data_IF_909967124398
#
_entry.id   IF_909967124398
#
_cell.length_a   1.000
_cell.length_b   1.000
_cell.length_c   1.000
_cell.angle_alpha   90.00
_cell.angle_beta   90.00
_cell.angle_gamma   90.00
#
_symmetry.space_group_name_H-M   'P 1'
#
loop_
_entity.id
_entity.type
_entity.pdbx_description
1 polymer ?
#
# COMPACT_ATOMS: atom_id res chain seq x y z
N UNK A 1 -31.78 84.23 -22.03
CA UNK A 1 -31.42 84.35 -21.31
C UNK A 1 -30.70 82.91 -20.42
N UNK A 2 -29.36 82.26 -20.16
CA UNK A 2 -29.13 80.61 -20.23
C UNK A 2 -29.34 80.80 -19.03
N UNK A 3 -29.76 79.48 -18.36
CA UNK A 3 -28.83 78.65 -17.08
C UNK A 3 -29.04 77.28 -17.17
N UNK A 4 -28.10 77.28 -17.24
CA UNK A 4 -27.53 75.27 -17.02
C UNK A 4 -27.49 75.16 -15.93
N UNK A 5 -29.09 74.19 -15.23
CA UNK A 5 -29.09 73.72 -13.91
C UNK A 5 -28.32 72.24 -14.30
N UNK A 6 -26.97 72.25 -13.69
CA UNK A 6 -25.89 70.66 -13.50
C UNK A 6 -27.36 69.82 -12.63
N UNK A 7 -27.13 68.88 -12.48
CA UNK A 7 -27.54 68.34 -11.56
C UNK A 7 -26.68 66.84 -11.30
N UNK A 8 -26.10 66.69 -10.32
CA UNK A 8 -25.23 65.91 -9.75
C UNK A 8 -25.58 64.30 -9.90
N UNK A 9 -24.62 63.65 -10.34
CA UNK A 9 -24.95 62.00 -10.16
C UNK A 9 -25.27 61.84 -8.29
N UNK A 10 -26.08 60.95 -8.14
CA UNK A 10 -25.80 60.62 -6.56
C UNK A 10 -26.43 58.82 -7.05
N UNK A 11 -24.49 58.31 -7.58
CA UNK A 11 -24.30 56.52 -7.29
C UNK A 11 -24.86 56.25 -5.87
N UNK A 12 -25.84 55.61 -6.01
CA UNK A 12 -26.01 54.61 -4.79
C UNK A 12 -25.02 53.86 -4.74
N UNK A 13 -23.62 53.72 -4.16
CA UNK A 13 -23.21 52.97 -4.22
C UNK A 13 -23.73 51.73 -3.09
N UNK A 14 -24.12 50.57 -3.70
CA UNK A 14 -23.90 49.16 -2.48
C UNK A 14 -22.88 49.13 -2.84
N UNK A 15 -22.59 49.10 -1.37
CA UNK A 15 -21.98 48.07 -0.40
C UNK A 15 -22.18 47.05 -0.31
N UNK A 16 -22.41 46.04 -1.35
CA UNK A 16 -22.64 44.63 -1.13
C UNK A 16 -21.27 44.30 -0.21
N UNK A 17 -21.10 44.29 1.31
CA UNK A 17 -20.66 43.53 1.84
C UNK A 17 -20.48 41.87 1.99
N UNK A 18 -19.54 41.52 1.06
CA UNK A 18 -19.30 39.84 0.50
C UNK A 18 -18.75 39.84 2.06
N UNK A 19 -19.44 39.65 3.42
CA UNK A 19 -19.04 38.46 4.05
C UNK A 19 -18.56 36.97 3.56
N UNK A 20 -17.09 37.13 3.21
CA UNK A 20 -16.65 36.07 3.49
C UNK A 20 -16.46 35.12 5.02
N UNK A 21 -18.22 34.52 4.56
CA UNK A 21 -17.91 33.42 5.14
C UNK A 21 -16.75 32.37 5.56
N UNK A 22 -15.71 32.64 6.11
CA UNK A 22 -14.90 31.46 6.07
C UNK A 22 -15.79 30.38 6.42
N UNK A 23 -16.47 29.52 5.16
CA UNK A 23 -16.69 28.08 5.54
C UNK A 23 -15.74 27.03 6.24
N UNK A 24 -15.65 27.04 6.98
CA UNK A 24 -14.76 26.23 7.82
C UNK A 24 -14.77 24.81 7.68
N UNK A 25 -14.27 24.26 6.52
CA UNK A 25 -14.29 23.08 5.64
C UNK A 25 -14.37 21.92 7.31
N UNK A 26 -15.91 21.71 7.56
CA UNK A 26 -15.59 20.55 8.35
C UNK A 26 -14.65 19.50 7.94
N UNK A 27 -13.75 18.61 8.80
CA UNK A 27 -12.64 18.18 8.77
C UNK A 27 -13.53 16.54 8.65
N UNK A 28 -13.37 15.89 7.61
CA UNK A 28 -14.01 14.60 7.39
C UNK A 28 -12.97 13.95 7.37
N UNK A 29 -13.02 12.64 8.18
CA UNK A 29 -12.23 11.36 8.06
C UNK A 29 -12.71 10.79 6.44
N UNK A 30 -11.69 10.49 5.90
CA UNK A 30 -11.67 10.21 3.92
C UNK A 30 -10.90 8.74 4.41
N UNK A 31 -10.22 8.23 5.27
CA UNK A 31 -9.66 7.01 5.29
C UNK A 31 -9.11 7.26 6.77
N UNK A 32 -9.80 5.98 7.17
CA UNK A 32 -9.35 4.90 8.31
C UNK A 32 -8.69 3.68 7.93
N UNK A 33 -7.07 3.60 8.13
CA UNK A 33 -6.82 2.06 8.58
C UNK A 33 -6.09 1.96 9.56
N UNK A 34 -6.44 0.34 9.82
CA UNK A 34 -5.72 0.28 10.93
C UNK A 34 -5.13 -1.13 11.17
N UNK A 35 -3.79 -1.66 11.72
CA UNK A 35 -3.21 -2.95 11.93
C UNK A 35 -3.50 -3.15 13.63
N UNK A 36 -3.77 -4.22 13.87
CA UNK A 36 -3.27 -4.71 15.42
C UNK A 36 -2.65 -5.62 15.46
N UNK A 37 -1.17 -5.80 15.87
CA UNK A 37 -0.22 -6.87 16.01
C UNK A 37 -0.38 -7.38 17.63
N UNK A 38 -1.52 -8.10 17.85
CA UNK A 38 -1.53 -8.42 18.93
C UNK A 38 -1.12 -8.38 20.33
N UNK A 39 0.02 -8.62 20.26
CA UNK A 39 1.01 -8.33 21.67
C UNK A 39 2.26 -7.55 21.54
N UNK A 40 2.51 -6.50 20.11
CA UNK A 40 3.13 -5.73 19.83
C UNK A 40 2.38 -4.11 19.85
N UNK A 41 0.83 -3.90 19.93
CA UNK A 41 0.49 -3.23 19.73
C UNK A 41 -0.69 -2.63 18.43
N UNK A 42 -0.91 -1.60 18.14
CA UNK A 42 -1.63 -1.30 17.02
C UNK A 42 -0.75 0.16 16.34
N UNK A 43 -1.01 0.06 14.75
CA UNK A 43 -1.37 1.51 13.85
C UNK A 43 -2.54 1.94 13.46
N UNK A 44 -2.54 2.79 13.77
CA UNK A 44 -3.68 3.83 13.04
C UNK A 44 -3.61 5.07 12.27
N UNK A 45 -3.75 4.93 10.70
CA UNK A 45 -3.45 5.89 10.00
C UNK A 45 -5.33 6.71 9.65
N UNK A 46 -5.35 7.81 9.83
CA UNK A 46 -6.49 8.65 9.66
C UNK A 46 -5.83 9.94 8.46
N UNK A 47 -6.71 10.05 7.39
CA UNK A 47 -6.63 11.20 6.84
C UNK A 47 -7.92 11.73 6.40
N UNK A 48 -7.57 13.01 6.39
CA UNK A 48 -9.28 13.88 6.28
C UNK A 48 -9.06 15.16 5.38
N UNK A 49 -10.07 15.33 5.16
CA UNK A 49 -10.58 16.32 3.66
C UNK A 49 -10.25 17.77 3.70
N UNK A 50 -9.24 18.04 4.70
CA UNK A 50 -8.67 19.42 5.40
C UNK A 50 -7.16 19.06 4.62
N UNK A 51 -6.79 17.81 3.88
CA UNK A 51 -5.25 17.93 3.61
C UNK A 51 -4.36 17.39 4.89
N UNK A 52 -4.58 16.93 5.86
CA UNK A 52 -4.19 16.90 7.31
C UNK A 52 -4.57 14.96 7.56
N UNK A 53 -3.61 14.73 8.00
CA UNK A 53 -3.20 13.55 8.82
C UNK A 53 -2.69 12.61 9.79
N UNK A 54 -3.08 12.49 10.79
CA UNK A 54 -2.88 11.81 11.79
C UNK A 54 -2.17 10.21 11.88
N UNK A 55 -0.72 10.19 12.30
CA UNK A 55 -0.41 8.37 12.68
C UNK A 55 -0.36 8.07 13.77
N UNK A 56 -0.90 7.01 14.68
CA UNK A 56 -1.18 6.79 15.85
C UNK A 56 -0.03 4.88 16.21
N UNK A 57 0.69 5.69 16.65
CA UNK A 57 1.63 4.37 17.32
C UNK A 57 1.33 3.77 18.35
N UNK A 58 0.61 2.94 18.81
CA UNK A 58 0.43 2.16 20.14
C UNK A 58 1.66 1.05 20.23
N UNK A 59 2.33 1.52 21.25
CA UNK A 59 3.66 0.22 21.31
C UNK A 59 3.10 -0.31 22.75
N UNK A 60 2.90 -1.67 23.27
CA UNK A 60 2.73 -3.10 24.05
C UNK A 60 4.23 -3.19 24.48
N UNK A 61 4.57 -2.49 24.69
CA UNK A 61 6.49 -3.30 25.69
C UNK A 61 5.43 -3.75 27.10
N UNK A 62 6.50 -4.68 27.74
CA UNK A 62 5.92 -5.33 29.02
C UNK A 62 6.46 -3.40 29.96
N UNK A 63 5.37 -3.11 30.46
CA UNK A 63 4.74 -1.74 31.17
C UNK A 63 3.63 -1.24 30.35
N UNK A 64 3.83 -0.16 31.16
CA UNK A 64 2.57 0.88 30.16
C UNK A 64 2.76 1.04 28.69
N UNK A 65 1.83 1.14 28.34
CA UNK A 65 1.21 1.55 26.93
C UNK A 65 1.79 2.47 26.17
N UNK A 66 3.02 2.99 26.10
CA UNK A 66 3.44 3.89 24.76
C UNK A 66 2.67 4.33 23.69
N UNK A 67 1.66 5.51 23.11
CA UNK A 67 1.20 6.37 22.51
C UNK A 67 2.04 7.49 21.85
N UNK A 68 2.02 7.12 20.67
CA UNK A 68 3.08 8.01 19.40
C UNK A 68 2.26 8.60 18.35
N UNK A 69 1.84 9.92 18.31
CA UNK A 69 1.34 10.50 17.15
C UNK A 69 2.12 11.73 16.38
N UNK A 70 1.93 11.08 15.22
CA UNK A 70 2.85 11.90 14.18
C UNK A 70 1.38 12.93 13.52
N UNK A 71 1.50 14.01 13.35
CA UNK A 71 0.53 14.94 12.59
C UNK A 71 1.27 15.59 11.45
N UNK A 72 0.64 15.68 10.16
CA UNK A 72 1.19 16.16 9.10
C UNK A 72 0.20 16.64 8.07
N UNK A 73 0.56 17.30 6.92
CA UNK A 73 0.25 17.43 6.05
C UNK A 73 0.66 16.66 4.49
N UNK A 74 -1.01 16.55 3.98
CA UNK A 74 -0.61 15.80 2.63
C UNK A 74 -1.22 16.31 1.23
N UNK A 75 -0.07 15.74 0.01
CA UNK A 75 -1.47 15.81 -1.05
C UNK A 75 -1.73 14.81 -1.92
N UNK A 76 -2.72 14.91 -2.07
CA UNK A 76 -3.38 13.33 -2.95
C UNK A 76 -3.20 13.38 -4.70
N UNK A 77 -2.42 12.26 -5.16
CA UNK A 77 -2.58 12.40 -6.78
C UNK A 77 -2.68 10.97 -7.21
N UNK A 78 -3.63 10.98 -7.58
CA UNK A 78 -4.40 9.51 -7.92
C UNK A 78 -4.74 8.71 -6.61
N UNK A 79 -3.93 7.58 -6.53
CA UNK A 79 -4.02 6.35 -5.70
C UNK A 79 -2.80 6.38 -4.50
N UNK A 80 -1.91 7.67 -4.80
CA UNK A 80 -0.76 8.32 -3.94
C UNK A 80 -0.88 9.36 -3.19
N UNK A 81 -0.94 8.79 -2.04
CA UNK A 81 -0.95 10.19 -0.68
C UNK A 81 0.91 10.26 -0.63
N UNK A 82 1.55 11.74 -0.96
CA UNK A 82 2.51 12.68 -0.79
C UNK A 82 2.98 13.01 0.65
N UNK A 83 3.60 12.89 1.39
CA UNK A 83 3.54 14.11 2.84
C UNK A 83 4.53 14.95 2.56
N UNK A 84 4.36 16.23 3.39
CA UNK A 84 5.17 17.39 3.69
C UNK A 84 6.41 16.86 3.87
N UNK A 85 7.67 17.13 3.80
CA UNK A 85 8.76 16.73 4.01
C UNK A 85 9.20 17.06 5.32
N UNK A 86 8.69 18.37 5.83
CA UNK A 86 9.00 19.02 7.25
C UNK A 86 8.41 18.82 8.24
N UNK A 87 7.38 17.49 7.91
CA UNK A 87 6.36 17.01 8.91
C UNK A 87 6.88 15.19 9.06
N UNK A 88 7.68 14.98 9.76
CA UNK A 88 8.40 13.32 9.56
C UNK A 88 7.44 12.36 9.88
N UNK A 89 6.53 11.27 8.72
CA UNK A 89 6.13 10.74 8.71
C UNK A 89 6.71 9.36 9.31
N UNK A 90 5.41 8.52 10.37
CA UNK A 90 6.19 7.48 11.18
C UNK A 90 7.43 6.61 10.68
N UNK A 91 7.46 5.90 9.38
CA UNK A 91 8.44 5.35 8.98
C UNK A 91 9.59 6.06 8.17
N UNK A 92 9.32 7.28 8.35
CA UNK A 92 10.46 8.50 7.01
C UNK A 92 9.50 8.06 5.66
N UNK A 93 8.57 7.47 5.35
CA UNK A 93 8.42 7.60 3.89
C UNK A 93 7.75 8.64 3.79
N UNK A 94 8.68 8.89 1.78
CA UNK A 94 7.92 10.15 1.14
C UNK A 94 6.14 10.41 0.61
N UNK A 95 5.81 8.99 0.73
CA UNK A 95 4.77 8.69 -0.02
C UNK A 95 4.32 7.49 0.55
N UNK A 96 2.92 7.09 0.52
CA UNK A 96 2.33 6.01 0.79
C UNK A 96 1.09 5.80 -0.67
N UNK A 97 0.78 4.44 -1.02
CA UNK A 97 0.13 4.02 -1.85
C UNK A 97 -1.14 3.30 -1.73
N UNK A 98 -2.13 3.52 -1.75
CA UNK A 98 -3.69 3.32 -1.33
C UNK A 98 -4.35 1.84 -2.66
N UNK A 99 -3.81 1.07 -2.30
CA UNK A 99 -3.92 -0.40 -3.07
C UNK A 99 -4.91 -1.50 -2.54
N UNK A 100 -5.46 -1.99 -3.13
CA UNK A 100 -6.32 -3.76 -2.76
C UNK A 100 -6.45 -3.61 -0.99
N UNK A 101 -7.53 -2.49 -0.79
CA UNK A 101 -7.92 -2.23 0.50
C UNK A 101 -6.68 -1.74 1.96
N UNK A 102 -5.38 -1.58 1.26
CA UNK A 102 -4.33 -1.11 2.18
C UNK A 102 -3.75 0.10 1.57
N UNK A 103 -3.09 0.63 2.51
CA UNK A 103 -1.79 1.94 2.37
C UNK A 103 -0.75 1.42 3.03
N UNK A 104 -0.01 1.78 1.69
CA UNK A 104 1.42 0.86 1.60
C UNK A 104 2.29 2.29 1.87
N UNK A 105 3.40 2.20 3.06
CA UNK A 105 4.39 3.42 2.66
C UNK A 105 5.59 2.86 1.92
N UNK A 106 6.19 3.57 1.02
CA UNK A 106 6.58 3.45 -0.35
C UNK A 106 8.13 4.09 0.47
N UNK A 107 9.54 4.17 0.34
CA UNK A 107 10.63 4.25 0.73
C UNK A 107 11.06 4.56 1.66
N UNK A 108 10.32 4.42 3.08
CA UNK A 108 10.51 4.25 4.45
C UNK A 108 11.98 3.74 4.58
N UNK A 109 12.18 3.57 6.71
CA UNK A 109 12.93 3.06 6.49
C UNK A 109 13.30 1.34 7.12
N UNK A 110 11.26 1.24 7.15
CA UNK A 110 11.10 0.09 7.15
C UNK A 110 9.78 -0.31 6.74
N UNK A 111 9.63 -1.31 5.61
CA UNK A 111 8.05 -1.36 5.04
C UNK A 111 6.53 -1.68 6.50
N UNK A 112 6.17 -0.49 5.53
CA UNK A 112 4.74 -0.49 6.65
C UNK A 112 3.98 -0.50 5.86
N UNK A 113 2.55 -1.29 5.68
CA UNK A 113 1.60 -1.54 5.40
C UNK A 113 0.25 -1.86 6.18
N UNK A 114 -1.01 -1.00 5.83
CA UNK A 114 -1.92 -0.78 7.17
C UNK A 114 -3.11 -1.23 6.38
N UNK A 115 -4.20 -1.77 6.93
CA UNK A 115 -5.37 -2.34 6.20
C UNK A 115 -6.29 -1.56 6.25
N UNK A 116 -6.80 -0.67 5.29
CA UNK A 116 -8.18 0.84 5.35
C UNK A 116 -9.52 -0.42 5.57
N UNK A 117 -9.99 0.04 6.78
CA UNK A 117 -11.29 -0.28 7.46
C UNK A 117 -12.38 0.88 6.89
N UNK A 118 -12.09 1.62 6.32
CA UNK A 118 -13.15 2.92 5.42
C UNK A 118 -12.26 3.81 4.48
N UNK A 119 -12.84 4.28 3.81
CA UNK A 119 -12.48 4.66 2.21
C UNK A 119 -13.60 5.26 1.52
N UNK A 120 -13.22 6.75 1.67
CA UNK A 120 -14.44 7.76 0.73
C UNK A 120 -13.10 8.19 -0.52
N UNK A 121 -12.23 7.87 -0.84
CA UNK A 121 -11.54 8.14 -1.87
C UNK A 121 -11.68 6.87 -2.59
N UNK A 122 -12.36 7.36 -3.76
CA UNK A 122 -12.26 7.01 -5.50
C UNK A 122 -10.68 5.97 -5.93
N UNK A 123 -10.27 4.79 -5.60
CA UNK A 123 -8.99 4.43 -5.64
C UNK A 123 -8.91 3.31 -7.05
N UNK A 124 -7.98 3.43 -7.74
CA UNK A 124 -8.15 2.93 -8.97
C UNK A 124 -7.66 2.07 -9.09
N UNK A 125 -6.64 1.24 -8.37
CA UNK A 125 -6.01 0.09 -8.23
C UNK A 125 -6.99 -0.98 -6.54
N UNK A 126 -7.92 -1.87 -7.58
CA UNK A 126 -8.83 -2.77 -6.20
C UNK A 126 -8.43 -4.27 -7.55
N UNK A 127 -7.94 -4.96 -6.55
CA UNK A 127 -8.12 -6.57 -7.10
C UNK A 127 -9.28 -7.20 -5.97
N UNK A 128 -9.98 -7.90 -6.42
CA UNK A 128 -11.25 -8.72 -5.89
C UNK A 128 -9.93 -9.96 -5.20
N UNK A 129 -10.01 -9.97 -3.62
CA UNK A 129 -9.49 -11.05 -3.34
C UNK A 129 -10.42 -12.04 -2.65
N UNK A 130 -11.56 -11.81 -2.88
CA UNK A 130 -12.44 -12.89 -2.15
C UNK A 130 -12.25 -14.59 -2.20
N UNK A 131 -11.70 -14.79 -3.40
CA UNK A 131 -11.38 -15.76 -3.62
C UNK A 131 -9.77 -16.44 -3.78
N UNK A 132 -8.83 -15.53 -2.95
CA UNK A 132 -7.73 -15.48 -3.02
C UNK A 132 -7.43 -15.13 -2.09
N UNK A 133 -8.44 -15.23 -0.51
CA UNK A 133 -7.87 -14.53 0.18
C UNK A 133 -6.30 -14.92 1.49
N UNK A 134 -5.76 -15.92 0.36
CA UNK A 134 -4.79 -16.73 0.77
C UNK A 134 -3.40 -15.78 0.11
N UNK A 135 -3.67 -14.55 -0.77
CA UNK A 135 -2.91 -13.73 -1.58
C UNK A 135 -2.64 -12.42 -0.54
N UNK A 136 -1.40 -12.47 -0.73
CA UNK A 136 -0.96 -10.85 -0.04
C UNK A 136 -0.22 -10.07 -1.30
N UNK A 137 -0.36 -8.80 -1.58
CA UNK A 137 0.79 -7.91 -2.60
C UNK A 137 1.24 -6.67 -1.62
N UNK A 138 2.06 -6.24 -2.65
CA UNK A 138 3.44 -5.43 -1.98
C UNK A 138 3.84 -4.78 -3.27
N UNK A 139 3.98 -3.71 -2.84
CA UNK A 139 4.66 -2.50 -3.78
C UNK A 139 6.08 -2.99 -3.65
N UNK A 140 6.64 -2.96 -4.86
CA UNK A 140 8.41 -2.91 -5.02
C UNK A 140 8.95 -1.78 -4.67
N UNK A 141 9.71 -2.29 -3.43
CA UNK A 141 10.62 -1.21 -2.71
C UNK A 141 12.22 -1.58 -2.93
N UNK A 142 13.08 -1.18 -3.65
CA UNK A 142 14.46 -1.22 -4.02
C UNK A 142 14.87 -1.72 -2.85
N UNK A 143 14.65 -0.84 -1.34
CA UNK A 143 15.26 -1.02 -0.03
C UNK A 143 15.40 -2.17 0.61
N UNK A 144 13.94 -2.48 0.40
CA UNK A 144 13.57 -3.89 1.09
C UNK A 144 13.82 -5.27 -0.21
N UNK A 145 14.05 -4.94 -1.18
CA UNK A 145 13.59 -6.64 -2.10
C UNK A 145 15.19 -6.25 -3.00
N UNK A 146 15.57 -5.05 -3.18
CA UNK A 146 17.38 -5.39 -4.13
C UNK A 146 18.30 -6.76 -3.43
N UNK A 147 18.01 -7.02 -2.21
CA UNK A 147 19.46 -8.01 -1.97
C UNK A 147 18.94 -9.49 -2.03
N UNK A 148 17.16 -9.41 -2.47
CA UNK A 148 17.04 -11.02 -2.61
C UNK A 148 16.87 -11.45 -4.10
N UNK A 149 17.04 -10.24 -4.51
CA UNK A 149 16.88 -11.00 -6.16
C UNK A 149 17.78 -10.44 -7.21
N UNK A 150 19.35 -9.84 -6.40
CA UNK A 150 20.56 -9.94 -7.36
C UNK A 150 20.16 -8.47 -8.63
N UNK A 151 19.62 -7.76 -8.47
CA UNK A 151 18.76 -6.73 -9.63
C UNK A 151 19.82 -5.51 -9.91
N UNK A 152 20.02 -5.55 -11.32
CA UNK A 152 20.54 -4.03 -11.16
C UNK A 152 19.49 -2.64 -10.63
N UNK A 153 20.26 -1.55 -9.59
CA UNK A 153 19.66 -0.63 -9.24
C UNK A 153 18.60 0.52 -10.37
N UNK A 154 17.63 0.11 -10.10
CA UNK A 154 17.34 1.26 -11.16
C UNK A 154 16.48 0.70 -12.66
N UNK A 155 16.79 -0.36 -12.63
CA UNK A 155 15.76 -0.76 -14.10
C UNK A 155 14.53 -1.54 -13.54
N UNK A 156 14.54 -1.99 -12.36
CA UNK A 156 13.12 -2.51 -12.12
C UNK A 156 12.14 -0.99 -11.41
N UNK A 157 11.13 -1.52 -12.14
CA UNK A 157 9.39 -0.86 -11.67
C UNK A 157 8.47 -1.42 -10.93
N UNK A 158 8.17 -0.68 -10.14
CA UNK A 158 7.16 -1.16 -9.33
C UNK A 158 5.45 -1.23 -10.70
N UNK A 159 4.91 -2.16 -10.33
CA UNK A 159 3.48 -2.62 -11.70
C UNK A 159 2.29 -3.21 -10.55
N UNK A 160 0.83 -2.86 -10.58
CA UNK A 160 0.02 -3.31 -10.27
C UNK A 160 -0.79 -4.29 -10.98
N UNK A 161 -0.82 -5.26 -10.70
CA UNK A 161 -1.47 -5.87 -11.46
C UNK A 161 -3.32 -5.88 -11.81
N UNK A 162 -3.80 -6.31 -12.70
CA UNK A 162 -5.11 -6.19 -12.99
C UNK A 162 -5.55 -7.39 -12.23
N UNK A 163 -7.38 -7.98 -12.33
CA UNK A 163 -7.81 -8.90 -11.92
C UNK A 163 -7.73 -9.85 -13.07
N UNK A 164 -7.49 -9.55 -14.28
CA UNK A 164 -7.01 -10.95 -15.00
C UNK A 164 -5.83 -11.24 -15.33
N UNK A 165 -5.08 -10.44 -14.61
CA UNK A 165 -3.54 -10.57 -14.30
C UNK A 165 -3.46 -11.27 -13.16
N UNK A 166 -4.22 -11.47 -11.81
CA UNK A 166 -4.35 -12.05 -10.75
C UNK A 166 -4.93 -13.65 -10.96
N UNK A 167 -5.75 -13.48 -12.04
CA UNK A 167 -6.14 -15.06 -12.25
C UNK A 167 -5.21 -16.06 -13.13
N UNK A 168 -4.54 -14.81 -13.95
CA UNK A 168 -3.64 -15.57 -14.50
C UNK A 168 -2.34 -16.31 -13.88
N UNK A 169 -1.75 -15.47 -12.57
CA UNK A 169 -0.50 -15.70 -12.02
C UNK A 169 -1.53 -16.89 -10.86
N UNK A 170 -2.23 -16.77 -10.78
CA UNK A 170 -2.67 -18.10 -9.43
C UNK A 170 -3.06 -19.54 -10.61
N UNK A 171 -3.28 -19.54 -12.24
CA UNK A 171 -3.59 -20.77 -12.73
C UNK A 171 -2.09 -21.14 -13.08
N UNK A 172 -0.95 -19.85 -13.35
CA UNK A 172 0.59 -20.74 -13.46
C UNK A 172 1.16 -20.90 -11.98
N UNK A 173 0.43 -20.84 -11.30
CA UNK A 173 0.98 -21.16 -10.04
C UNK A 173 0.63 -22.65 -9.58
N UNK A 174 -0.87 -22.90 -9.81
CA UNK A 174 -1.36 -24.25 -9.57
C UNK A 174 -0.58 -25.34 -10.73
N UNK A 175 -0.20 -24.93 -12.22
CA UNK A 175 0.25 -25.31 -13.07
C UNK A 175 2.12 -25.67 -12.11
N UNK A 176 2.56 -24.66 -11.45
CA UNK A 176 4.12 -24.88 -11.09
C UNK A 176 3.97 -26.08 -9.40
N UNK A 177 2.80 -26.14 -8.82
CA UNK A 177 2.96 -26.79 -7.77
C UNK A 177 2.23 -28.48 -8.47
N UNK A 178 1.74 -28.35 -9.14
CA UNK A 178 1.10 -29.64 -9.81
C UNK A 178 2.28 -30.57 -10.68
N UNK A 179 2.76 -29.59 -11.16
CA UNK A 179 4.51 -30.23 -11.68
C UNK A 179 5.52 -30.66 -10.78
N UNK A 180 5.22 -29.86 -9.68
CA UNK A 180 6.40 -30.67 -8.38
C UNK A 180 5.92 -30.79 -7.26
N UNK A 181 4.74 -31.79 -7.37
CA UNK A 181 3.67 -32.10 -6.37
C UNK A 181 4.26 -33.33 -5.80
N UNK A 182 5.88 -34.13 -5.99
CA UNK A 182 6.78 -34.63 -5.16
C UNK A 182 7.26 -34.16 -3.71
N UNK A 183 7.81 -32.63 -4.67
CA UNK A 183 8.53 -31.83 -3.39
C UNK A 183 8.09 -30.56 -3.12
N UNK A 184 6.29 -30.44 -3.00
CA UNK A 184 5.89 -29.19 -2.85
C UNK A 184 4.73 -29.76 -2.00
N UNK A 185 4.33 -29.35 -0.76
CA UNK A 185 2.89 -29.57 -0.59
C UNK A 185 1.57 -28.98 -1.35
N UNK A 186 0.21 -29.60 -1.41
CA UNK A 186 -0.60 -28.81 -1.74
C UNK A 186 -0.88 -27.54 -1.67
N UNK A 187 -0.82 -26.46 -2.40
CA UNK A 187 -0.88 -25.58 -2.87
C UNK A 187 -2.26 -24.29 -1.53
N UNK A 188 -2.85 -25.27 -1.32
CA UNK A 188 -3.90 -25.13 -0.05
C UNK A 188 -3.13 -24.62 1.62
N UNK A 189 -1.97 -25.45 1.47
CA UNK A 189 -1.68 -25.49 2.29
C UNK A 189 -0.54 -24.00 2.71
N UNK A 190 -0.44 -23.20 1.53
CA UNK A 190 0.23 -22.17 1.67
C UNK A 190 -0.44 -21.18 2.01
N UNK A 191 -0.13 -19.16 2.54
CA UNK A 191 -0.27 -18.30 2.35
C UNK A 191 0.52 -17.85 1.06
N UNK A 192 0.69 -16.91 0.34
CA UNK A 192 1.55 -16.17 -0.92
C UNK A 192 1.59 -14.62 -0.73
N UNK A 193 2.57 -14.47 -0.95
CA UNK A 193 3.00 -13.01 -0.95
C UNK A 193 3.83 -12.25 -2.16
N UNK A 194 3.18 -11.78 -3.04
CA UNK A 194 3.16 -11.13 -4.26
C UNK A 194 3.86 -10.04 -4.69
N UNK A 195 4.90 -9.60 -5.44
CA UNK A 195 5.38 -8.15 -5.82
C UNK A 195 5.52 -8.42 -7.14
N UNK A 196 4.34 -7.37 -8.17
CA UNK A 196 5.12 -7.80 -9.58
C UNK A 196 5.62 -6.08 -9.88
N UNK A 197 6.12 -6.62 -10.76
CA UNK A 197 7.41 -5.61 -11.16
C UNK A 197 7.18 -5.49 -12.87
N UNK A 198 7.79 -4.18 -13.34
CA UNK A 198 8.37 -4.76 -14.57
C UNK A 198 9.53 -5.04 -14.54
N UNK A 199 10.44 -5.50 -15.35
CA UNK A 199 11.64 -6.08 -15.13
C UNK A 199 12.31 -5.43 -16.27
N UNK A 200 13.80 -5.03 -16.50
CA UNK A 200 15.14 -4.92 -17.36
C UNK A 200 14.39 -4.72 -18.63
N UNK A 201 13.85 -6.57 -19.34
CA UNK A 201 13.36 -6.55 -20.49
C UNK A 201 12.47 -5.80 -20.69
N UNK A 202 11.57 -5.39 -19.44
CA UNK A 202 10.33 -4.61 -20.08
C UNK A 202 8.89 -6.03 -20.16
N UNK A 203 9.33 -6.85 -19.43
CA UNK A 203 8.27 -7.90 -19.24
C UNK A 203 7.64 -7.93 -18.07
N UNK A 204 6.44 -8.30 -17.84
CA UNK A 204 5.75 -8.20 -16.05
C UNK A 204 6.05 -9.61 -15.45
N UNK A 205 6.26 -9.19 -14.26
CA UNK A 205 6.81 -10.07 -14.06
C UNK A 205 6.68 -10.15 -12.65
N UNK A 206 6.11 -11.60 -11.75
CA UNK A 206 5.53 -11.54 -10.37
C UNK A 206 6.77 -12.51 -9.53
N UNK A 207 7.02 -11.89 -8.34
CA UNK A 207 7.78 -12.79 -8.09
C UNK A 207 6.87 -13.23 -6.67
N UNK A 208 6.99 -14.30 -6.09
CA UNK A 208 5.99 -15.15 -4.75
C UNK A 208 7.07 -15.76 -4.40
N UNK A 209 6.33 -15.42 -2.81
CA UNK A 209 6.91 -16.26 -1.89
C UNK A 209 6.16 -17.07 -1.53
N UNK A 210 5.79 -18.42 -1.33
CA UNK A 210 4.63 -19.37 -0.54
C UNK A 210 5.12 -19.78 0.86
N UNK A 211 4.01 -19.72 1.99
CA UNK A 211 4.98 -20.00 3.17
C UNK A 211 3.68 -20.82 3.56
N UNK A 212 3.98 -21.93 4.66
CA UNK A 212 3.19 -22.54 4.93
C UNK A 212 2.35 -21.60 6.00
N UNK A 213 0.75 -22.41 6.20
CA UNK A 213 -0.13 -21.61 7.31
C UNK A 213 0.27 -22.23 8.31
N UNK A 214 0.59 -21.48 9.32
CA UNK A 214 0.57 -21.36 10.75
C UNK A 214 0.00 -20.68 11.48
N UNK A 215 0.00 -20.15 12.51
CA UNK A 215 -0.92 -19.12 13.53
C UNK A 215 -0.50 -18.37 13.34
N UNK A 216 1.00 -17.89 13.34
CA UNK A 216 1.38 -16.63 13.44
C UNK A 216 1.50 -16.25 11.60
N UNK A 217 1.53 -17.10 10.98
CA UNK A 217 1.92 -16.65 9.10
C UNK A 217 0.67 -16.21 8.74
N UNK A 218 -0.31 -16.52 9.18
CA UNK A 218 -2.01 -16.48 9.07
C UNK A 218 -2.25 -14.88 8.97
N UNK A 219 -1.72 -14.59 10.58
CA UNK A 219 -1.98 -13.33 10.82
C UNK A 219 -0.97 -12.01 10.27
N UNK A 220 -0.17 -12.42 10.07
CA UNK A 220 0.80 -11.44 9.76
C UNK A 220 1.51 -11.14 7.79
N UNK A 221 0.79 -12.03 7.47
CA UNK A 221 1.38 -12.74 5.82
C UNK A 221 0.97 -10.81 5.15
N UNK A 222 -0.36 -10.75 5.30
CA UNK A 222 -0.75 -9.37 4.71
C UNK A 222 -0.62 -8.44 5.13
N UNK A 223 0.67 -7.77 6.26
CA UNK A 223 0.86 -6.73 6.80
C UNK A 223 2.55 -6.50 6.72
N UNK A 224 2.97 -7.81 6.75
CA UNK A 224 4.65 -7.78 7.18
C UNK A 224 5.16 -8.69 6.18
N UNK A 225 6.19 -8.43 5.50
CA UNK A 225 7.25 -9.05 4.59
C UNK A 225 7.74 -10.18 5.41
N UNK A 226 7.48 -11.27 5.23
CA UNK A 226 8.32 -12.50 5.87
C UNK A 226 9.43 -12.89 5.53
N UNK A 227 10.34 -12.79 6.29
CA UNK A 227 12.15 -12.78 5.88
C UNK A 227 12.29 -14.64 7.22
N UNK A 228 12.05 -15.40 5.53
CA UNK A 228 13.08 -16.79 6.62
C UNK A 228 13.73 -17.34 5.51
N UNK A 229 14.73 -17.66 5.88
CA UNK A 229 15.91 -18.52 5.54
C UNK A 229 15.52 -20.18 5.07
N UNK A 230 15.23 -20.27 6.12
CA UNK A 230 14.81 -22.10 6.51
C UNK A 230 13.49 -22.33 6.00
N UNK A 231 13.21 -23.54 6.03
CA UNK A 231 11.75 -24.31 6.63
C UNK A 231 11.49 -24.81 5.54
N UNK A 232 12.23 -25.85 3.85
CA UNK A 232 12.14 -26.71 3.58
C UNK A 232 10.88 -26.53 2.43
N UNK A 233 9.97 -27.70 2.03
CA UNK A 233 9.15 -27.10 1.34
C UNK A 233 7.71 -26.34 1.84
N UNK A 234 7.85 -25.39 2.61
CA UNK A 234 7.23 -24.80 3.31
C UNK A 234 7.72 -22.87 3.40
N UNK A 235 8.41 -22.94 2.45
CA UNK A 235 9.46 -21.66 2.40
C UNK A 235 9.20 -21.66 1.20
N UNK A 236 8.79 -21.35 -0.13
CA UNK A 236 8.74 -21.32 -1.94
C UNK A 236 9.42 -20.12 -2.20
N UNK A 237 9.97 -20.11 -3.21
CA UNK A 237 9.88 -18.72 -3.95
C UNK A 237 10.56 -19.74 -5.53
N UNK A 238 9.54 -18.67 -5.94
CA UNK A 238 9.49 -18.51 -7.56
C UNK A 238 8.62 -17.05 -8.23
N UNK A 239 9.05 -17.28 -9.58
CA UNK A 239 8.85 -15.80 -10.40
C UNK A 239 7.81 -16.61 -11.80
N UNK A 240 7.01 -15.49 -11.72
CA UNK A 240 5.80 -15.75 -12.94
C UNK A 240 6.25 -14.78 -13.60
N UNK A 241 6.41 -14.64 -15.19
CA UNK A 241 6.15 -13.96 -16.03
C UNK A 241 5.02 -13.75 -16.96
N UNK A 242 4.27 -12.64 -16.64
CA UNK A 242 3.06 -12.80 -17.40
C UNK A 242 3.32 -12.52 -18.73
N UNK A 243 4.03 -11.89 -19.38
CA UNK A 243 4.50 -11.80 -20.47
C UNK A 243 5.18 -13.20 -21.70
N UNK A 244 5.83 -14.08 -20.76
CA UNK A 244 6.39 -15.37 -21.42
C UNK A 244 5.10 -16.66 -21.01
N UNK A 245 4.17 -16.10 -20.38
CA UNK A 245 3.22 -17.36 -19.75
C UNK A 245 3.60 -18.22 -19.25
N UNK A 246 4.81 -18.11 -18.05
CA UNK A 246 5.12 -19.04 -17.64
C UNK A 246 6.15 -18.77 -16.22
N UNK A 247 6.32 -20.02 -15.67
CA UNK A 247 7.82 -19.28 -14.31
C UNK A 247 8.95 -20.32 -14.55
N UNK A 248 9.60 -19.34 -13.48
CA UNK A 248 11.06 -19.40 -13.22
C UNK A 248 11.58 -19.73 -11.81
N UNK A 249 12.71 -20.00 -12.03
CA UNK A 249 13.36 -19.77 -10.81
C UNK A 249 12.80 -20.72 -9.12
N UNK A 250 11.87 -21.63 -9.68
CA UNK A 250 11.46 -22.62 -8.51
C UNK A 250 12.56 -23.10 -7.41
N UNK A 251 12.38 -22.46 -6.17
CA UNK A 251 13.32 -22.70 -4.88
C UNK A 251 12.65 -22.96 -3.98
N UNK A 252 13.03 -23.80 -3.05
CA UNK A 252 12.93 -23.96 -1.43
C UNK A 252 13.39 -23.57 -0.48
N UNK A 253 13.55 -22.88 0.45
CA UNK A 253 14.34 -22.86 1.50
C UNK A 253 15.01 -23.88 1.86
N UNK A 254 16.29 -23.78 2.70
CA UNK A 254 16.81 -25.05 3.09
C UNK A 254 17.71 -26.23 2.66
N UNK A 255 17.75 -26.20 1.14
CA UNK A 255 18.69 -26.96 0.30
C UNK A 255 19.27 -25.66 -0.22
N UNK A 256 20.69 -25.71 0.15
CA UNK A 256 22.23 -25.02 -0.59
C UNK A 256 22.13 -26.47 -1.20
#
# INVERSE_FOLDING_TARGET
>A
MKIRIIIPLLLFGLFIQCKNQIIEKTKIEQILAINNYDYRGSEKFELYSDNTYIFTSIKKIIGPEKVEKFKGIYFLKNDTIYFDQSLHAYNKSKKAVIKNNFIEFVGGIFPLKIEIKKNRLQTKNKLDLRKYNDYAFFTFDSNFYAIYYNYEPNTIKPYDLNQKELIEVNQILKKCFSENNSKLKNLSKYVKQCTAIINDKKEKEVWIKCYCKDFYIENEYKYSLIDMSDGGNCNISLKINLTKHSYSDLSTGGLG
#
